data_IF_145282758205
#
_entry.id   IF_145282758205
#
_cell.length_a   1.000
_cell.length_b   1.000
_cell.length_c   1.000
_cell.angle_alpha   90.00
_cell.angle_beta   90.00
_cell.angle_gamma   90.00
#
_symmetry.space_group_name_H-M   'P 1'
#
loop_
_entity.id
_entity.type
_entity.pdbx_description
1 polymer ?
#
# COMPACT_ATOMS: atom_id res chain seq x y z
N UNK A 1 32.71 -5.44 -51.17
CA UNK A 1 32.97 -5.25 -49.56
C UNK A 1 33.03 -4.02 -49.21
N UNK A 2 31.58 -3.81 -49.16
CA UNK A 2 30.73 -2.57 -48.95
C UNK A 2 30.59 -2.06 -47.29
N UNK A 3 31.69 -0.98 -47.01
CA UNK A 3 31.99 -0.20 -46.24
C UNK A 3 30.26 0.39 -45.86
N UNK A 4 29.89 0.22 -44.04
CA UNK A 4 28.72 1.02 -43.58
C UNK A 4 28.83 1.40 -42.35
N UNK A 5 29.08 2.63 -42.54
CA UNK A 5 29.36 3.44 -40.83
C UNK A 5 28.14 3.25 -40.37
N UNK A 6 28.43 3.16 -38.86
CA UNK A 6 27.63 2.75 -38.16
C UNK A 6 26.82 4.29 -37.64
N UNK A 7 26.09 4.44 -38.14
CA UNK A 7 25.12 5.50 -37.83
C UNK A 7 24.60 5.57 -36.49
N UNK A 8 25.33 6.08 -35.66
CA UNK A 8 24.84 6.13 -33.83
C UNK A 8 23.63 7.20 -33.92
N UNK A 9 22.58 6.98 -34.05
CA UNK A 9 21.53 7.86 -33.69
C UNK A 9 21.11 8.73 -32.70
N UNK A 10 21.63 9.80 -32.75
CA UNK A 10 21.43 10.56 -31.54
C UNK A 10 19.95 10.50 -30.90
N UNK A 11 18.88 10.51 -31.39
CA UNK A 11 17.57 10.11 -31.04
C UNK A 11 17.38 8.71 -29.98
N UNK A 12 18.64 7.91 -30.17
CA UNK A 12 18.28 6.37 -29.02
C UNK A 12 19.01 7.37 -27.81
N UNK A 13 19.28 8.11 -28.01
CA UNK A 13 20.16 8.68 -25.93
C UNK A 13 19.63 9.61 -25.71
N UNK A 14 18.42 10.34 -26.09
CA UNK A 14 17.69 11.24 -25.60
C UNK A 14 16.52 9.96 -25.00
N UNK A 15 16.94 9.13 -23.90
CA UNK A 15 16.24 8.25 -23.31
C UNK A 15 14.46 9.18 -22.91
N UNK A 16 13.64 8.36 -22.64
CA UNK A 16 12.45 8.55 -21.84
C UNK A 16 12.70 8.78 -20.87
N UNK A 17 13.53 10.23 -19.95
CA UNK A 17 13.73 10.92 -18.85
C UNK A 17 12.72 11.68 -18.45
N UNK A 18 12.18 12.38 -19.85
CA UNK A 18 11.20 13.66 -19.71
C UNK A 18 9.66 12.98 -19.30
N UNK A 19 9.23 11.72 -19.37
CA UNK A 19 8.13 11.32 -19.18
C UNK A 19 8.18 10.18 -17.70
N UNK A 20 9.15 10.23 -16.89
CA UNK A 20 9.43 8.96 -15.44
C UNK A 20 9.02 10.24 -14.45
N UNK A 21 9.22 11.41 -14.81
CA UNK A 21 8.85 11.75 -13.25
C UNK A 21 7.73 12.44 -12.69
N UNK A 22 6.68 12.38 -13.75
CA UNK A 22 5.30 12.79 -12.91
C UNK A 22 4.69 11.49 -12.53
N UNK A 23 5.37 10.09 -12.97
CA UNK A 23 4.85 8.71 -12.80
C UNK A 23 5.55 8.53 -11.54
N UNK A 24 6.61 8.62 -11.48
CA UNK A 24 7.55 8.47 -10.15
C UNK A 24 6.61 9.22 -9.07
N UNK A 25 5.94 10.53 -9.47
CA UNK A 25 5.44 11.43 -8.19
C UNK A 25 4.55 10.38 -7.58
N UNK A 26 3.31 9.93 -8.36
CA UNK A 26 2.19 9.40 -8.21
C UNK A 26 2.44 7.48 -7.21
N UNK A 27 3.60 7.46 -7.99
CA UNK A 27 4.41 6.22 -7.20
C UNK A 27 5.04 6.48 -5.75
N UNK A 28 5.52 7.66 -5.76
CA UNK A 28 6.58 8.11 -4.52
C UNK A 28 4.95 8.51 -3.25
N UNK A 29 4.36 8.77 -3.97
CA UNK A 29 3.02 9.13 -3.25
C UNK A 29 2.05 8.34 -2.48
N UNK A 30 2.05 7.27 -3.68
CA UNK A 30 1.95 6.14 -2.97
C UNK A 30 2.15 4.77 -1.63
N UNK A 31 3.58 5.20 -2.29
CA UNK A 31 4.39 4.18 -1.43
C UNK A 31 4.23 4.77 -0.03
N UNK A 32 4.47 6.76 -0.01
CA UNK A 32 4.41 6.90 0.98
C UNK A 32 3.20 6.57 2.19
N UNK A 33 1.98 7.23 1.64
CA UNK A 33 0.43 6.85 2.21
C UNK A 33 0.27 5.01 2.94
N UNK A 34 0.85 4.02 1.86
CA UNK A 34 0.98 2.43 2.48
C UNK A 34 2.06 2.59 3.45
N UNK A 35 3.22 3.21 3.41
CA UNK A 35 4.28 3.33 4.66
C UNK A 35 3.40 3.32 6.21
N UNK A 36 2.65 4.78 6.13
CA UNK A 36 1.95 5.35 6.89
C UNK A 36 0.95 4.85 7.49
N UNK A 37 0.30 4.10 6.21
CA UNK A 37 -1.03 3.19 7.01
C UNK A 37 -0.36 2.21 7.78
N UNK A 38 0.17 1.68 7.22
CA UNK A 38 1.18 0.38 7.60
C UNK A 38 1.85 0.35 8.81
N UNK A 39 2.30 1.77 9.39
CA UNK A 39 2.79 2.26 10.46
C UNK A 39 2.32 2.13 11.17
N UNK A 40 0.69 2.88 11.02
CA UNK A 40 -0.35 2.94 11.88
C UNK A 40 -1.16 1.67 12.79
N UNK A 41 -0.87 0.49 11.40
CA UNK A 41 -1.79 -1.00 11.68
C UNK A 41 -0.81 -1.36 12.28
N UNK A 42 0.24 -1.62 12.11
CA UNK A 42 1.49 -2.27 13.00
C UNK A 42 1.60 -2.08 14.60
N UNK A 43 1.62 -0.56 14.77
CA UNK A 43 1.43 0.31 15.92
C UNK A 43 0.38 -0.52 16.52
N UNK A 44 -0.87 -0.05 16.09
CA UNK A 44 -2.65 -1.22 16.65
C UNK A 44 -2.32 -2.08 17.17
N UNK A 45 -1.55 -3.31 15.56
CA UNK A 45 -1.71 -4.39 16.09
C UNK A 45 -0.52 -4.94 17.45
N UNK A 46 0.38 -4.17 17.64
CA UNK A 46 1.73 -4.78 18.66
C UNK A 46 0.93 -4.52 19.99
N UNK A 47 -0.12 -3.21 20.28
CA UNK A 47 -1.12 -2.99 21.17
C UNK A 47 -1.73 -3.99 21.45
N UNK A 48 -2.62 -4.38 20.99
CA UNK A 48 -3.58 -5.69 21.01
C UNK A 48 -3.04 -7.23 21.12
N UNK A 49 -1.64 -7.26 20.64
CA UNK A 49 -0.64 -8.77 20.83
C UNK A 49 -0.62 -8.26 22.22
N UNK A 50 0.09 -7.34 22.74
CA UNK A 50 0.45 -7.12 24.77
C UNK A 50 -0.39 -7.25 25.04
N UNK A 51 -1.70 -7.16 25.10
CA UNK A 51 -3.17 -7.41 25.74
C UNK A 51 -3.58 -9.14 25.32
N UNK A 52 -3.50 -8.99 24.16
CA UNK A 52 -3.52 -10.95 24.43
C UNK A 52 -2.46 -11.89 25.08
N UNK A 53 -0.90 -11.48 25.27
CA UNK A 53 -0.27 -12.07 26.27
C UNK A 53 -0.94 -11.83 27.79
N UNK A 54 -0.98 -10.45 27.84
CA UNK A 54 -1.49 -10.14 29.58
C UNK A 54 -2.66 -10.99 29.89
N UNK A 55 -3.64 -11.47 28.61
CA UNK A 55 -4.82 -12.51 28.77
C UNK A 55 -4.65 -13.86 28.77
N UNK A 56 -3.84 -14.47 28.20
CA UNK A 56 -2.76 -15.43 28.52
C UNK A 56 -2.39 -15.68 29.75
N UNK A 57 -1.29 -14.22 30.68
CA UNK A 57 -1.12 -14.66 31.88
C UNK A 57 -2.12 -14.50 32.88
N UNK A 58 -2.85 -14.49 32.66
CA UNK A 58 -4.63 -14.14 33.45
C UNK A 58 -4.90 -15.26 33.42
N UNK A 59 -5.07 -15.90 32.33
CA UNK A 59 -5.71 -17.68 32.07
C UNK A 59 -4.85 -18.34 32.64
N UNK A 60 -3.50 -18.62 32.87
CA UNK A 60 -2.48 -19.26 33.16
C UNK A 60 -2.67 -18.96 34.72
N UNK A 61 -2.81 -17.80 35.76
CA UNK A 61 -3.20 -17.76 36.73
C UNK A 61 -4.16 -17.86 37.39
N UNK A 62 -5.54 -18.09 36.19
CA UNK A 62 -6.40 -18.70 36.95
C UNK A 62 -6.77 -20.24 37.19
N UNK A 63 -6.32 -20.80 35.93
CA UNK A 63 -5.89 -22.17 35.91
C UNK A 63 -5.11 -22.53 37.12
N UNK A 64 -3.84 -21.88 37.41
CA UNK A 64 -2.78 -22.10 38.94
C UNK A 64 -4.04 -22.41 40.31
N UNK A 65 -4.93 -21.10 40.21
CA UNK A 65 -5.71 -20.95 41.28
C UNK A 65 -6.88 -21.98 41.25
N UNK A 66 -7.12 -22.82 40.26
CA UNK A 66 -7.78 -23.36 40.32
C UNK A 66 -8.04 -25.16 41.19
N UNK A 67 -6.72 -24.93 41.44
CA UNK A 67 -6.39 -26.33 42.29
C UNK A 67 -6.14 -27.72 41.58
N UNK A 68 -6.40 -27.78 40.34
CA UNK A 68 -7.00 -29.24 39.48
C UNK A 68 -8.20 -29.17 39.64
N UNK A 69 -9.12 -28.59 39.98
CA UNK A 69 -10.84 -28.54 39.39
C UNK A 69 -10.75 -28.28 38.03
N UNK A 70 -11.31 -29.14 37.37
CA UNK A 70 -11.80 -29.38 36.17
C UNK A 70 -12.88 -28.78 35.32
N UNK A 71 -14.18 -28.09 36.04
CA UNK A 71 -15.02 -27.52 36.05
C UNK A 71 -14.35 -25.91 36.05
N UNK A 72 -13.27 -25.47 37.13
CA UNK A 72 -13.16 -24.02 36.88
C UNK A 72 -12.34 -24.00 35.73
N UNK A 73 -11.32 -24.81 35.44
CA UNK A 73 -10.17 -24.80 34.42
C UNK A 73 -11.25 -24.91 33.46
N UNK A 74 -12.37 -25.68 32.90
CA UNK A 74 -13.01 -25.25 31.76
C UNK A 74 -13.85 -23.52 31.69
N UNK A 75 -14.27 -23.55 32.60
CA UNK A 75 -15.22 -22.22 32.79
C UNK A 75 -13.54 -20.97 32.75
N UNK A 76 -12.89 -20.99 32.81
CA UNK A 76 -11.34 -19.87 32.78
C UNK A 76 -11.27 -20.23 31.35
N UNK A 77 -11.24 -21.10 30.56
CA UNK A 77 -10.36 -21.52 29.31
C UNK A 77 -11.91 -21.06 27.91
N UNK A 78 -12.74 -21.19 28.69
CA UNK A 78 -14.02 -20.78 27.73
C UNK A 78 -14.20 -19.39 27.88
N UNK A 79 -14.29 -18.80 29.22
CA UNK A 79 -13.98 -17.10 28.61
C UNK A 79 -12.53 -16.56 28.00
N UNK A 80 -11.73 -17.30 28.30
CA UNK A 80 -10.33 -16.63 27.77
C UNK A 80 -10.38 -16.56 25.93
N UNK A 81 -11.38 -18.11 25.44
CA UNK A 81 -11.60 -17.98 24.25
C UNK A 81 -12.76 -16.95 23.31
N UNK A 82 -13.58 -16.61 24.69
CA UNK A 82 -14.29 -15.57 23.64
C UNK A 82 -13.95 -14.24 23.75
N UNK A 83 -13.34 -14.04 24.50
CA UNK A 83 -12.23 -12.39 24.53
C UNK A 83 -11.28 -12.74 23.31
N UNK A 84 -10.73 -13.93 23.37
CA UNK A 84 -9.52 -14.60 21.95
C UNK A 84 -10.23 -14.06 20.97
N UNK A 85 -12.04 -14.54 20.63
CA UNK A 85 -12.34 -14.53 19.48
C UNK A 85 -12.70 -12.94 18.74
N UNK A 86 -12.82 -12.44 20.01
CA UNK A 86 -13.16 -10.93 19.44
C UNK A 86 -12.21 -9.87 19.50
N UNK A 87 -10.47 -10.08 19.90
CA UNK A 87 -9.52 -9.87 19.89
C UNK A 87 -9.16 -10.50 18.06
N UNK A 88 -9.23 -11.44 17.69
CA UNK A 88 -9.05 -11.82 16.69
C UNK A 88 -9.22 -11.39 15.49
N UNK A 89 -11.09 -10.89 15.42
CA UNK A 89 -12.50 -10.85 14.77
C UNK A 89 -11.82 -9.11 14.46
N UNK A 90 -11.28 -8.62 15.90
CA UNK A 90 -10.64 -7.09 15.31
C UNK A 90 -9.48 -7.13 15.17
N UNK A 91 -8.47 -7.82 14.55
CA UNK A 91 -7.20 -8.33 13.92
C UNK A 91 -7.62 -8.36 12.43
N UNK A 92 -8.64 -9.08 12.24
CA UNK A 92 -8.77 -9.46 11.28
C UNK A 92 -9.28 -8.37 9.86
N UNK A 93 -10.64 -7.76 10.78
CA UNK A 93 -10.72 -6.70 10.25
C UNK A 93 -9.90 -5.28 10.02
N UNK A 94 -9.26 -4.97 10.79
CA UNK A 94 -8.11 -3.73 11.12
C UNK A 94 -7.11 -4.36 9.84
N UNK A 95 -7.06 -5.50 9.52
CA UNK A 95 -5.86 -6.15 8.23
C UNK A 95 -6.55 -6.13 7.04
N UNK A 96 -8.27 -6.57 6.68
CA UNK A 96 -8.48 -6.39 5.87
C UNK A 96 -8.33 -4.88 5.32
N UNK A 97 -8.67 -3.67 6.14
CA UNK A 97 -9.07 -2.59 6.07
C UNK A 97 -7.41 -1.83 5.35
N UNK A 98 -6.58 -2.47 5.87
CA UNK A 98 -5.08 -1.96 5.60
C UNK A 98 -5.27 -2.45 4.15
N UNK A 99 -5.40 -3.35 3.57
CA UNK A 99 -5.36 -4.32 2.40
C UNK A 99 -6.21 -3.52 1.80
N UNK A 100 -7.40 -3.42 1.79
CA UNK A 100 -8.10 -2.39 0.80
C UNK A 100 -8.05 -0.83 0.72
N UNK A 101 -7.58 -0.40 1.80
CA UNK A 101 -6.87 1.07 1.51
C UNK A 101 -5.45 1.02 1.15
N UNK A 102 -4.88 0.17 0.99
CA UNK A 102 -3.14 0.17 0.37
C UNK A 102 -3.17 0.22 -1.36
N UNK A 103 -4.44 -1.33 -1.55
CA UNK A 103 -4.78 -1.26 -2.42
C UNK A 103 -5.65 -0.04 -3.28
N UNK A 104 -6.63 0.74 -2.70
CA UNK A 104 -7.07 1.76 -3.00
C UNK A 104 -6.43 3.31 -3.18
N UNK A 105 -5.19 3.02 -2.53
CA UNK A 105 -4.05 4.16 -2.83
C UNK A 105 -3.21 3.81 -4.26
N UNK A 106 -2.83 2.36 -4.92
CA UNK A 106 -2.54 2.03 -5.76
C UNK A 106 -3.43 2.38 -7.09
N UNK A 107 -4.48 2.18 -6.85
CA UNK A 107 -5.63 2.12 -8.06
C UNK A 107 -5.72 3.61 -8.06
N UNK A 108 -5.71 4.61 -7.69
CA UNK A 108 -5.87 6.01 -7.61
C UNK A 108 -5.13 6.80 -8.14
N UNK A 109 -3.47 6.34 -7.55
CA UNK A 109 -2.25 7.42 -8.01
C UNK A 109 -1.94 6.68 -9.73
N UNK A 110 -1.96 5.42 -9.85
CA UNK A 110 -2.53 4.85 -11.27
C UNK A 110 -3.05 5.41 -12.01
N UNK A 111 -4.50 5.76 -11.55
CA UNK A 111 -5.28 6.49 -12.89
C UNK A 111 -5.00 8.18 -12.49
N UNK A 112 -4.57 8.57 -12.07
CA UNK A 112 -3.54 10.17 -12.20
C UNK A 112 -2.78 9.96 -12.53
N UNK A 113 -1.63 9.28 -12.57
CA UNK A 113 -0.65 9.05 -13.77
C UNK A 113 -1.04 9.24 -14.86
N UNK A 114 -2.25 8.12 -15.37
CA UNK A 114 -2.85 8.12 -16.91
C UNK A 114 -3.46 8.97 -17.45
N UNK A 115 -4.63 9.65 -16.31
CA UNK A 115 -5.23 11.14 -16.37
C UNK A 115 -3.61 12.07 -17.00
N UNK A 116 -3.25 12.55 -16.30
CA UNK A 116 -1.75 13.39 -16.70
C UNK A 116 -1.40 13.34 -18.00
N UNK A 117 -0.65 11.75 -18.34
CA UNK A 117 -0.05 11.45 -19.46
C UNK A 117 -1.10 11.91 -20.62
N UNK A 118 -2.52 11.17 -20.38
CA UNK A 118 -3.36 11.74 -21.67
C UNK A 118 -3.48 13.45 -21.88
N UNK A 119 -3.70 14.29 -20.68
CA UNK A 119 -3.96 15.48 -20.81
C UNK A 119 -2.26 16.20 -21.31
N UNK A 120 -1.58 15.92 -21.09
CA UNK A 120 -0.32 16.11 -21.26
C UNK A 120 0.24 15.70 -23.38
N UNK A 121 -0.61 14.66 -23.52
CA UNK A 121 -0.50 14.07 -25.26
C UNK A 121 -1.29 15.42 -25.80
N UNK A 122 -2.54 15.34 -25.31
CA UNK A 122 -3.51 16.42 -25.91
C UNK A 122 -3.05 17.51 -26.06
N UNK A 123 -2.38 18.52 -25.07
CA UNK A 123 -1.95 19.30 -24.78
C UNK A 123 -0.52 19.59 -26.56
N UNK A 124 0.02 18.56 -26.21
CA UNK A 124 0.97 18.82 -27.42
C UNK A 124 1.05 18.81 -28.29
N UNK A 125 -0.48 18.04 -28.54
CA UNK A 125 -1.11 17.81 -30.24
C UNK A 125 -1.92 19.19 -30.48
N UNK A 126 -2.55 19.81 -29.61
CA UNK A 126 -3.24 21.71 -29.98
C UNK A 126 -2.13 21.95 -30.01
N UNK A 127 -0.86 22.15 -29.35
CA UNK A 127 0.19 23.09 -29.39
C UNK A 127 0.74 22.48 -30.82
N UNK A 128 0.79 21.59 -31.15
CA UNK A 128 1.92 21.30 -32.69
C UNK A 128 0.35 21.72 -34.08
N UNK A 129 -0.32 21.80 -33.21
CA UNK A 129 -1.78 22.29 -34.50
C UNK A 129 -1.52 23.67 -34.67
N UNK A 130 -1.57 24.23 -33.97
CA UNK A 130 -0.86 25.48 -33.65
C UNK A 130 -0.19 26.24 -34.50
N UNK A 131 1.26 25.78 -33.94
CA UNK A 131 2.33 26.20 -35.17
C UNK A 131 2.66 25.90 -36.66
N UNK A 132 1.50 24.99 -36.75
CA UNK A 132 1.40 24.09 -38.19
C UNK A 132 0.08 26.00 -38.68
N UNK A 133 -0.19 26.42 -38.17
CA UNK A 133 -1.13 27.59 -38.78
C UNK A 133 -0.40 28.96 -38.66
N UNK A 134 0.41 29.07 -37.95
CA UNK A 134 1.87 30.24 -38.19
C UNK A 134 2.44 30.17 -39.48
N UNK A 135 1.39 31.06 -40.57
CA UNK A 135 2.30 31.58 -41.64
C UNK A 135 3.40 32.51 -41.99
N UNK A 136 4.14 31.67 -42.28
CA UNK A 136 5.80 32.56 -42.01
C UNK A 136 5.84 33.52 -43.05
N UNK A 137 6.78 34.38 -42.19
CA UNK A 137 6.48 36.13 -42.73
C UNK A 137 7.89 36.36 -43.95
#
# INVERSE_FOLDING_TARGET
>A
MTDRPADTDPAAEAAPKALAAPQMQHVLTAQTRILDETGSFAAAWFRRRHVMAEALGGLAAEIAGAGGDPARITDAVARWQEGARDRLTADMRDWLALCTSCTGHLVREVNEAEGEILETTVDFTRRAGRTKHATPV
#
